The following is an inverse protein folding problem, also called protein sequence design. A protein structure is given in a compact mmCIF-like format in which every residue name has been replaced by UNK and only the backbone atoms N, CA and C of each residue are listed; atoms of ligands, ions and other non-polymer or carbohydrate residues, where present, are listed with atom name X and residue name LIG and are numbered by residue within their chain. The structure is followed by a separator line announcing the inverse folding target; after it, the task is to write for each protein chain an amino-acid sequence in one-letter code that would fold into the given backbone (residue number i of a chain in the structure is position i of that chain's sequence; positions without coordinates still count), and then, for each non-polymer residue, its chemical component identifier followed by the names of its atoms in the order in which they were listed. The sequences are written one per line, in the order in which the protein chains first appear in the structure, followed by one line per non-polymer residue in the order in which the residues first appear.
data_IF_079333851961
#
_entry.id   IF_079333851961
#
_cell.length_a   1.000
_cell.length_b   1.000
_cell.length_c   1.000
_cell.angle_alpha   90.00
_cell.angle_beta   90.00
_cell.angle_gamma   90.00
#
_symmetry.space_group_name_H-M   'P 1'
#
loop_
_entity.id
_entity.type
_entity.pdbx_description
1 polymer ?
#
# COMPACT_ATOMS: atom_id res chain seq x y z
N UNK A 1 4.65 -26.38 -39.53
CA UNK A 1 5.34 -25.30 -38.04
C UNK A 1 4.29 -24.82 -37.66
N UNK A 2 3.68 -25.29 -36.18
CA UNK A 2 2.09 -24.58 -35.49
C UNK A 2 3.07 -23.41 -35.14
N UNK A 3 1.92 -22.32 -35.44
CA UNK A 3 2.20 -20.77 -34.77
C UNK A 3 2.01 -20.65 -33.15
N UNK A 4 2.81 -20.17 -32.34
CA UNK A 4 3.30 -19.59 -31.03
C UNK A 4 1.74 -18.78 -30.51
N UNK A 5 0.99 -19.19 -29.98
CA UNK A 5 -0.17 -18.27 -29.65
C UNK A 5 0.36 -17.27 -28.46
N UNK A 6 0.31 -16.08 -28.93
CA UNK A 6 0.90 -15.26 -27.55
C UNK A 6 -0.35 -14.71 -26.61
N UNK A 7 -0.05 -15.53 -25.57
CA UNK A 7 -1.73 -15.16 -24.57
C UNK A 7 -0.98 -13.81 -24.36
N UNK A 8 -2.41 -12.84 -24.21
CA UNK A 8 -2.58 -11.71 -23.69
C UNK A 8 -2.50 -11.82 -22.46
N UNK A 9 -1.60 -11.23 -21.98
CA UNK A 9 -0.69 -10.82 -20.25
C UNK A 9 -1.85 -10.30 -19.92
N UNK A 10 -2.81 -11.21 -18.63
CA UNK A 10 -4.16 -10.61 -17.89
C UNK A 10 -3.35 -9.35 -16.65
N UNK A 11 -4.03 -8.17 -17.15
CA UNK A 11 -3.71 -7.11 -15.52
C UNK A 11 -4.15 -7.93 -14.11
N UNK A 12 -2.88 -7.38 -13.75
CA UNK A 12 -2.67 -8.13 -12.27
C UNK A 12 -3.74 -7.44 -11.54
N UNK A 13 -4.80 -7.91 -11.39
CA UNK A 13 -5.90 -7.19 -10.53
C UNK A 13 -5.10 -7.50 -9.23
N UNK A 14 -4.62 -6.63 -8.50
CA UNK A 14 -4.26 -6.55 -7.08
C UNK A 14 -5.39 -6.43 -6.26
N UNK A 15 -5.73 -7.66 -5.69
CA UNK A 15 -7.11 -8.23 -5.00
C UNK A 15 -7.45 -7.54 -3.71
N UNK A 16 -6.22 -6.78 -3.29
CA UNK A 16 -6.18 -6.55 -1.90
C UNK A 16 -7.18 -5.20 -1.97
N UNK A 17 -6.31 -4.38 -2.25
CA UNK A 17 -6.89 -3.02 -3.06
C UNK A 17 -8.24 -2.63 -3.05
N UNK A 18 -8.81 -2.95 -3.73
CA UNK A 18 -10.42 -3.42 -4.24
C UNK A 18 -11.34 -3.74 -2.65
N UNK A 19 -10.65 -4.93 -2.18
CA UNK A 19 -11.70 -5.74 -1.02
C UNK A 19 -11.77 -4.37 0.05
N UNK A 20 -10.77 -3.48 0.14
CA UNK A 20 -10.26 -3.22 1.02
C UNK A 20 -11.13 -1.33 1.26
N UNK A 21 -10.69 -1.12 -0.10
CA UNK A 21 -11.55 0.12 -0.25
C UNK A 21 -13.33 -0.33 -0.47
N UNK A 22 -13.89 -1.10 -0.68
CA UNK A 22 -15.55 -1.79 -0.40
C UNK A 22 -15.48 -1.73 1.34
N UNK A 23 -14.75 -2.67 1.97
CA UNK A 23 -14.71 -2.66 3.29
C UNK A 23 -14.92 -0.82 4.32
N UNK A 24 -13.79 -0.25 4.25
CA UNK A 24 -14.19 0.88 4.34
C UNK A 24 -15.32 1.88 4.25
N UNK A 25 -15.65 1.58 2.66
CA UNK A 25 -16.45 2.17 2.11
C UNK A 25 -17.90 1.62 2.78
N UNK A 26 -18.03 0.88 3.54
CA UNK A 26 -18.99 -0.11 4.20
C UNK A 26 -19.42 0.35 5.67
N UNK A 27 -18.02 0.31 6.71
CA UNK A 27 -17.81 1.03 7.88
C UNK A 27 -16.07 1.67 7.91
N UNK A 28 -16.72 2.83 8.34
CA UNK A 28 -15.32 3.81 8.26
C UNK A 28 -14.36 3.12 9.78
N UNK A 29 -15.20 2.70 10.53
CA UNK A 29 -13.93 2.14 11.42
C UNK A 29 -13.09 1.05 11.29
N UNK A 30 -13.26 0.49 10.35
CA UNK A 30 -12.42 -0.39 9.69
C UNK A 30 -10.61 0.63 9.55
N UNK A 31 -10.87 1.60 9.14
CA UNK A 31 -10.11 2.30 9.36
C UNK A 31 -9.01 2.68 10.47
N UNK A 32 -9.62 2.26 11.96
CA UNK A 32 -8.95 2.14 12.87
C UNK A 32 -8.24 1.29 13.16
N UNK A 33 -9.16 -0.08 12.73
CA UNK A 33 -8.44 -1.27 12.94
C UNK A 33 -6.92 -1.33 11.92
N UNK A 34 -7.10 -0.82 10.61
CA UNK A 34 -6.05 -0.89 9.76
C UNK A 34 -5.02 0.17 10.52
N UNK A 35 -4.86 1.00 11.27
CA UNK A 35 -3.87 1.57 11.91
C UNK A 35 -3.15 1.44 12.46
N UNK A 36 -4.02 0.42 13.53
CA UNK A 36 -3.62 -0.40 14.55
C UNK A 36 -3.47 -2.25 14.10
N UNK A 37 -3.39 -2.01 12.88
CA UNK A 37 -2.73 -3.13 12.26
C UNK A 37 -1.63 -2.76 12.04
N UNK A 38 -0.99 -1.51 11.88
CA UNK A 38 0.17 -0.79 10.76
C UNK A 38 0.95 -0.94 11.76
N UNK A 39 0.53 -0.19 12.30
CA UNK A 39 1.30 0.45 14.09
C UNK A 39 1.68 -0.84 14.70
N UNK A 40 1.02 -2.18 14.70
CA UNK A 40 1.56 -3.82 15.45
C UNK A 40 3.20 -4.13 14.36
N UNK A 41 2.46 -4.02 13.26
CA UNK A 41 3.68 -4.71 12.19
C UNK A 41 4.47 -3.68 12.03
N UNK A 42 4.54 -2.27 12.26
CA UNK A 42 5.79 -1.56 12.96
C UNK A 42 6.48 -2.07 13.85
N UNK A 43 5.90 -2.19 14.63
CA UNK A 43 6.57 -3.02 16.04
C UNK A 43 7.43 -3.65 16.17
N UNK A 44 6.92 -4.28 15.15
CA UNK A 44 7.11 -6.39 14.83
C UNK A 44 8.70 -6.07 13.59
N UNK A 45 8.66 -4.71 12.85
CA UNK A 45 9.40 -5.03 11.97
C UNK A 45 10.17 -3.72 12.27
N UNK A 46 10.38 -3.07 13.22
CA UNK A 46 11.89 -2.72 14.45
C UNK A 46 11.74 -3.39 15.60
N UNK A 47 11.32 -4.41 16.40
CA UNK A 47 11.82 -5.58 16.75
C UNK A 47 12.71 -6.71 15.83
N UNK A 48 12.49 -6.98 14.39
CA UNK A 48 13.38 -7.75 13.34
C UNK A 48 14.06 -7.02 13.09
N UNK A 49 14.31 -5.96 12.58
CA UNK A 49 15.50 -5.30 11.61
C UNK A 49 16.10 -4.05 12.85
N UNK A 50 15.43 -3.89 13.61
CA UNK A 50 15.66 -2.75 14.74
C UNK A 50 15.27 -0.90 13.78
N UNK A 51 16.66 0.26 14.17
CA UNK A 51 15.83 1.46 13.12
C UNK A 51 16.14 1.24 11.62
N UNK A 52 16.55 0.35 11.10
CA UNK A 52 16.00 0.42 9.94
C UNK A 52 14.90 0.45 9.28
N UNK A 53 14.35 -0.02 9.94
CA UNK A 53 12.59 -0.82 9.93
C UNK A 53 11.72 0.99 9.74
N UNK A 54 12.52 1.86 10.59
CA UNK A 54 11.78 2.74 10.58
C UNK A 54 12.15 3.62 9.53
N UNK A 55 13.61 3.67 9.38
CA UNK A 55 14.28 4.30 8.00
C UNK A 55 13.19 4.20 6.30
N UNK A 56 13.55 3.09 6.58
CA UNK A 56 12.75 2.10 4.93
C UNK A 56 11.76 2.91 5.03
N UNK A 57 10.59 2.74 5.85
CA UNK A 57 9.09 3.39 6.09
C UNK A 57 8.95 4.86 5.99
N UNK A 58 10.31 5.10 6.45
CA UNK A 58 10.10 7.11 5.99
C UNK A 58 10.50 7.01 4.60
N UNK A 59 11.53 6.44 4.28
CA UNK A 59 11.70 6.52 2.88
C UNK A 59 10.68 6.12 1.83
N UNK A 60 9.83 5.08 2.23
CA UNK A 60 8.66 4.30 1.33
C UNK A 60 7.61 5.90 1.31
N UNK A 61 7.24 6.41 2.46
CA UNK A 61 6.45 7.50 2.50
C UNK A 61 6.52 8.61 2.06
N UNK A 62 7.85 8.98 1.88
CA UNK A 62 8.30 10.24 0.52
C UNK A 62 7.49 9.96 -0.60
N UNK A 63 7.27 9.10 -1.55
CA UNK A 63 6.86 9.40 -2.93
C UNK A 63 5.06 10.30 -2.56
N UNK A 64 4.82 9.02 -1.45
CA UNK A 64 3.47 9.74 -0.85
C UNK A 64 3.31 10.84 -0.40
N UNK A 65 4.25 11.61 0.30
CA UNK A 65 3.95 12.73 1.06
C UNK A 65 4.26 14.40 0.04
N UNK A 66 5.59 13.75 -1.05
CA UNK A 66 5.83 14.34 -2.38
C UNK A 66 4.25 14.54 -3.50
N UNK A 67 3.95 13.62 -3.84
CA UNK A 67 2.18 13.76 -4.30
C UNK A 67 1.53 14.12 -3.71
N UNK A 68 1.23 13.80 -2.18
CA UNK A 68 0.27 14.78 -1.59
C UNK A 68 0.03 16.66 -1.61
N UNK A 69 1.45 17.29 -1.44
CA UNK A 69 2.07 18.22 -1.76
C UNK A 69 2.06 18.66 -3.44
N UNK A 70 2.14 18.09 -4.05
CA UNK A 70 1.77 18.19 -5.24
C UNK A 70 0.38 18.32 -5.88
N UNK A 71 -0.46 17.38 -5.16
CA UNK A 71 -1.94 17.88 -5.02
C UNK A 71 -2.33 18.78 -4.48
N UNK A 72 -2.39 19.49 -3.44
CA UNK A 72 -2.03 20.39 -2.45
C UNK A 72 -1.60 21.82 -3.15
N UNK A 73 -0.71 21.94 -3.90
CA UNK A 73 -0.11 22.74 -4.93
C UNK A 73 -0.37 22.59 -6.39
N UNK A 74 -0.62 22.14 -6.95
CA UNK A 74 -1.31 22.54 -8.65
C UNK A 74 -2.63 22.67 -8.12
N UNK A 75 -2.76 24.25 -8.86
CA UNK A 75 -4.28 24.46 -8.94
C UNK A 75 -5.27 23.99 -9.72
#
# INVERSE_FOLDING_TARGET
MPPTLAAPARPVTIPVLGHLARDIGRDVNVVFYLLAIFVTAMVLAVKTFGLAALVLTAVAAVPVVFILLLWVTLP
#
